data_IF_683109737272
#
_entry.id   IF_683109737272
#
_cell.length_a   1.000
_cell.length_b   1.000
_cell.length_c   1.000
_cell.angle_alpha   90.00
_cell.angle_beta   90.00
_cell.angle_gamma   90.00
#
_symmetry.space_group_name_H-M   'P 1'
#
loop_
_entity.id
_entity.type
_entity.pdbx_description
1 polymer ?
#
# COMPACT_ATOMS: atom_id res chain seq x y z
N UNK A 1 1.16 -5.82 -13.23
CA UNK A 1 1.93 -4.44 -13.19
C UNK A 1 2.96 -4.73 -11.97
N UNK A 2 3.02 -4.86 -10.51
CA UNK A 2 3.63 -4.91 -9.25
C UNK A 2 5.11 -6.36 -9.60
N UNK A 3 5.18 -7.50 -10.69
CA UNK A 3 5.83 -8.59 -10.57
C UNK A 3 6.37 -7.78 -11.33
N UNK A 4 6.78 -6.73 -12.35
CA UNK A 4 7.48 -5.86 -13.06
C UNK A 4 8.00 -4.49 -12.67
N UNK A 5 7.03 -4.11 -12.09
CA UNK A 5 7.81 -2.85 -11.51
C UNK A 5 7.84 -2.86 -10.56
N UNK A 6 8.49 -1.65 -9.39
CA UNK A 6 8.24 -1.00 -7.80
C UNK A 6 6.85 -0.57 -7.21
N UNK A 7 6.07 0.20 -8.30
CA UNK A 7 4.64 0.40 -7.94
C UNK A 7 3.45 0.43 -8.77
N UNK A 8 2.61 1.40 -8.64
CA UNK A 8 1.95 1.29 -9.47
C UNK A 8 1.95 2.08 -10.97
N UNK A 9 2.49 3.51 -10.10
CA UNK A 9 2.66 4.15 -11.63
C UNK A 9 4.31 3.88 -12.30
N UNK A 10 5.12 2.51 -11.52
CA UNK A 10 6.32 2.80 -12.32
C UNK A 10 7.27 2.41 -11.38
N UNK A 11 8.54 2.70 -11.74
CA UNK A 11 9.69 2.98 -10.93
C UNK A 11 9.95 3.82 -9.34
N UNK A 12 9.10 5.12 -9.42
CA UNK A 12 8.87 5.36 -8.70
C UNK A 12 7.50 5.87 -7.82
N UNK A 13 7.27 6.72 -6.43
CA UNK A 13 6.03 6.65 -5.97
C UNK A 13 5.60 7.60 -6.48
N UNK A 14 4.18 7.21 -6.88
CA UNK A 14 3.09 8.43 -7.75
C UNK A 14 1.84 8.60 -6.78
N UNK A 15 0.68 9.52 -7.37
CA UNK A 15 -0.55 9.87 -7.06
C UNK A 15 -1.08 8.38 -7.04
N UNK A 16 -1.18 7.50 -7.77
CA UNK A 16 -1.75 6.03 -8.15
C UNK A 16 -1.40 5.01 -7.33
N UNK A 17 -0.12 5.56 -6.35
CA UNK A 17 0.26 4.70 -5.31
C UNK A 17 -0.28 5.21 -4.05
N UNK A 18 -0.52 6.32 -3.62
CA UNK A 18 -1.07 7.43 -3.35
C UNK A 18 -2.52 6.61 -2.78
N UNK A 19 -3.34 7.21 -3.82
CA UNK A 19 -4.59 6.60 -3.83
C UNK A 19 -5.13 5.43 -3.20
N UNK A 20 -4.52 4.59 -3.00
CA UNK A 20 -4.85 3.23 -2.31
C UNK A 20 -4.78 3.09 -0.79
N UNK A 21 -3.69 4.08 -0.35
CA UNK A 21 -3.23 3.96 1.20
C UNK A 21 -4.96 4.14 2.25
N UNK A 22 -5.29 4.61 1.63
CA UNK A 22 -6.38 4.96 3.13
C UNK A 22 -7.50 3.54 2.66
N UNK A 23 -7.85 3.09 1.68
CA UNK A 23 -8.62 1.94 1.74
C UNK A 23 -7.94 0.70 1.77
N UNK A 24 -6.79 0.86 1.25
CA UNK A 24 -5.77 -0.59 1.85
C UNK A 24 -5.89 -0.46 3.17
N UNK A 25 -6.14 0.24 4.08
CA UNK A 25 -5.60 0.67 5.55
C UNK A 25 -7.18 0.04 6.11
N UNK A 26 -7.96 0.95 5.52
CA UNK A 26 -9.61 -0.06 6.16
C UNK A 26 -9.97 -1.44 5.68
N UNK A 27 -9.07 -2.04 4.73
CA UNK A 27 -9.51 -3.39 4.27
C UNK A 27 -8.59 -4.38 5.78
N UNK A 28 -7.53 -3.59 5.43
CA UNK A 28 -6.80 -3.94 6.44
C UNK A 28 -7.39 -3.88 8.21
N UNK A 29 -8.02 -3.14 8.77
CA UNK A 29 -8.50 -2.61 9.64
C UNK A 29 -9.79 -3.66 9.67
N UNK A 30 -10.83 -4.14 8.48
CA UNK A 30 -11.56 -4.97 8.27
C UNK A 30 -11.18 -6.37 8.50
N UNK A 31 -10.04 -7.04 8.83
CA UNK A 31 -9.35 -8.25 8.89
C UNK A 31 -9.41 -8.77 7.01
N UNK A 32 -9.44 -8.24 6.30
CA UNK A 32 -9.12 -8.50 5.26
C UNK A 32 -7.91 -8.80 4.29
N UNK A 33 -6.89 -9.23 5.38
CA UNK A 33 -5.12 -8.79 5.19
C UNK A 33 -4.86 -10.28 4.19
N UNK A 34 -5.14 -11.18 4.03
CA UNK A 34 -5.04 -12.17 3.26
C UNK A 34 -5.45 -11.50 1.60
N UNK A 35 -5.57 -10.02 1.54
CA UNK A 35 -5.75 -9.57 0.50
C UNK A 35 -4.38 -9.52 -0.30
N UNK A 36 -3.70 -9.21 0.92
CA UNK A 36 -2.52 -8.42 0.38
C UNK A 36 -0.88 -9.62 0.92
N UNK A 37 -1.29 -10.15 1.59
CA UNK A 37 -0.80 -11.44 2.15
C UNK A 37 -0.32 -12.82 1.25
N UNK A 38 -1.85 -12.97 0.63
CA UNK A 38 -1.45 -14.11 -0.70
C UNK A 38 -0.76 -14.08 -1.92
N UNK A 39 -0.46 -12.81 -1.84
CA UNK A 39 0.17 -11.94 -3.32
C UNK A 39 1.71 -11.13 -2.98
N UNK A 40 2.73 -12.20 -3.41
CA UNK A 40 3.91 -11.74 -3.00
C UNK A 40 4.60 -10.27 -3.22
N UNK A 41 4.14 -9.58 -4.34
CA UNK A 41 4.70 -8.40 -4.77
C UNK A 41 3.08 -7.04 -4.45
N UNK A 42 2.53 -7.65 -4.20
CA UNK A 42 1.18 -6.96 -4.15
C UNK A 42 1.69 -6.70 -2.11
N UNK A 43 1.90 -7.31 -1.48
CA UNK A 43 2.66 -7.35 0.00
C UNK A 43 4.11 -6.50 0.39
N UNK A 44 4.76 -6.91 -1.07
CA UNK A 44 6.00 -5.88 -0.89
C UNK A 44 5.52 -4.62 -1.04
N UNK A 45 5.00 -4.54 -2.11
CA UNK A 45 4.54 -2.82 -2.38
C UNK A 45 3.80 -1.75 -1.38
N UNK A 46 2.40 -2.87 -0.67
CA UNK A 46 1.97 -2.34 0.76
C UNK A 46 2.95 -2.39 1.42
N UNK A 47 3.43 -2.91 1.81
CA UNK A 47 5.05 -2.74 2.97
C UNK A 47 5.32 -1.28 2.69
N UNK A 48 5.69 -1.35 1.00
CA UNK A 48 6.76 -0.20 1.03
C UNK A 48 5.76 1.20 1.26
N UNK A 49 4.68 1.27 0.74
CA UNK A 49 3.63 2.60 0.17
C UNK A 49 3.18 2.58 2.33
N UNK A 50 2.74 1.66 2.62
CA UNK A 50 2.01 2.02 4.12
C UNK A 50 2.93 2.32 4.98
N UNK A 51 4.27 1.97 4.79
CA UNK A 51 5.44 2.20 5.78
C UNK A 51 6.19 3.62 5.89
N UNK A 52 5.90 4.41 4.55
CA UNK A 52 5.71 5.94 4.53
C UNK A 52 5.73 6.72 5.53
N UNK A 53 6.58 7.59 5.94
CA UNK A 53 6.85 8.52 7.37
C UNK A 53 5.07 9.47 7.13
N UNK A 54 5.21 10.03 6.07
CA UNK A 54 3.84 10.49 5.73
C UNK A 54 2.38 10.00 5.83
N UNK A 55 2.69 9.12 5.39
CA UNK A 55 0.97 7.64 5.56
C UNK A 55 1.12 7.89 7.25
N UNK A 56 2.02 7.10 7.99
CA UNK A 56 1.99 6.99 8.84
C UNK A 56 1.59 7.95 10.15
N UNK A 57 1.82 8.99 9.62
CA UNK A 57 1.38 10.65 10.48
C UNK A 57 -0.18 10.52 10.07
N UNK A 58 -0.09 10.97 8.84
CA UNK A 58 -2.12 10.86 8.16
C UNK A 58 -2.90 9.79 9.19
N UNK A 59 -1.89 8.15 8.99
CA UNK A 59 -3.11 7.42 9.63
C UNK A 59 -3.05 7.59 10.88
N UNK A 60 -2.27 8.02 11.58
CA UNK A 60 -2.42 8.47 13.23
C UNK A 60 -3.44 9.57 13.78
N UNK A 61 -3.55 9.89 12.99
CA UNK A 61 -4.31 11.34 13.07
C UNK A 61 -5.95 11.06 13.46
N UNK A 62 -6.44 9.73 13.28
CA UNK A 62 -7.56 9.23 13.55
C UNK A 62 -7.58 7.73 14.52
#
# INVERSE_FOLDING_TARGET
ILSKQSYIGGETFTLADLFHLPYGAMLIKAGENELFDSRPHVKQWWNKISNRPAWKSVAAMN
#
